data_IF_949034796546
#
_entry.id   IF_949034796546
#
_cell.length_a   1.000
_cell.length_b   1.000
_cell.length_c   1.000
_cell.angle_alpha   90.00
_cell.angle_beta   90.00
_cell.angle_gamma   90.00
#
_symmetry.space_group_name_H-M   'P 1'
#
loop_
_entity.id
_entity.type
_entity.pdbx_description
1 polymer ?
#
# COMPACT_ATOMS: atom_id res chain seq x y z
N UNK A 1 -94.78 26.40 7.01
CA UNK A 1 -95.08 24.93 7.11
C UNK A 1 -93.87 24.17 6.87
N UNK A 2 -92.71 24.02 7.25
CA UNK A 2 -92.00 23.20 8.34
C UNK A 2 -92.25 22.02 7.15
N UNK A 3 -91.46 20.84 6.32
CA UNK A 3 -90.80 20.19 7.24
C UNK A 3 -89.06 19.40 6.56
N UNK A 4 -88.13 19.48 6.77
CA UNK A 4 -86.92 18.35 6.70
C UNK A 4 -86.02 18.45 5.26
N UNK A 5 -84.95 18.37 4.94
CA UNK A 5 -83.55 18.35 5.57
C UNK A 5 -83.44 16.67 5.58
N UNK A 6 -82.33 16.89 4.68
CA UNK A 6 -80.69 15.83 4.43
C UNK A 6 -81.04 14.39 4.01
N UNK A 7 -80.77 13.83 2.99
CA UNK A 7 -79.93 12.89 2.81
C UNK A 7 -79.60 12.65 1.13
N UNK A 8 -78.28 13.58 0.92
CA UNK A 8 -77.53 12.92 0.00
C UNK A 8 -75.97 13.57 -0.08
N UNK A 9 -75.37 12.91 1.06
CA UNK A 9 -73.74 12.80 1.14
C UNK A 9 -73.52 11.83 2.32
N UNK A 10 -73.68 10.36 1.51
CA UNK A 10 -73.40 9.18 1.53
C UNK A 10 -72.87 8.31 0.37
N UNK A 11 -71.78 8.47 0.10
CA UNK A 11 -71.43 8.18 -1.57
C UNK A 11 -69.99 8.31 -1.77
N UNK A 12 -69.04 9.53 -1.38
CA UNK A 12 -67.53 9.31 -1.85
C UNK A 12 -66.49 9.87 -1.01
N UNK A 13 -66.44 8.37 0.32
CA UNK A 13 -65.33 8.60 1.07
C UNK A 13 -64.94 7.21 0.27
N UNK A 14 -64.46 7.39 -0.44
CA UNK A 14 -63.13 6.75 -0.92
C UNK A 14 -62.14 6.84 -0.67
N UNK A 15 -62.00 5.66 0.46
CA UNK A 15 -60.76 5.74 1.33
C UNK A 15 -59.49 6.17 0.68
N UNK A 16 -58.99 7.43 1.01
CA UNK A 16 -57.85 7.60 1.13
C UNK A 16 -56.88 7.20 2.29
N UNK A 17 -56.87 5.82 2.24
CA UNK A 17 -55.78 4.90 3.40
C UNK A 17 -54.66 5.49 2.61
N UNK A 18 -54.08 6.46 3.57
CA UNK A 18 -52.86 7.01 3.19
C UNK A 18 -51.76 5.71 3.43
N UNK A 19 -51.35 4.86 2.21
CA UNK A 19 -50.06 4.43 2.00
C UNK A 19 -48.76 5.23 2.37
N UNK A 20 -48.74 5.57 3.67
CA UNK A 20 -48.07 5.67 4.43
C UNK A 20 -46.98 3.95 4.40
N UNK A 21 -46.68 4.27 3.54
CA UNK A 21 -45.53 2.88 2.51
C UNK A 21 -44.71 3.29 3.77
N UNK A 22 -44.43 2.58 4.89
CA UNK A 22 -42.95 2.96 5.56
C UNK A 22 -42.34 3.08 4.51
N UNK A 23 -41.27 3.94 4.45
CA UNK A 23 -40.28 3.83 3.65
C UNK A 23 -39.36 3.32 4.99
N UNK A 24 -39.50 2.15 4.90
CA UNK A 24 -38.64 1.13 5.41
C UNK A 24 -36.84 1.67 4.43
N UNK A 25 -36.40 2.82 5.30
CA UNK A 25 -34.82 2.51 5.05
C UNK A 25 -34.45 1.68 4.70
N UNK A 26 -33.70 1.33 3.87
CA UNK A 26 -33.26 -0.16 3.03
C UNK A 26 -32.46 0.01 4.38
N UNK A 27 -32.25 -1.59 4.61
CA UNK A 27 -31.10 -2.34 5.98
C UNK A 27 -30.26 -2.48 5.21
N UNK A 28 -29.01 -1.78 4.99
CA UNK A 28 -27.94 -1.71 4.62
C UNK A 28 -26.46 -2.91 5.24
N UNK A 29 -27.17 -3.36 6.64
CA UNK A 29 -26.50 -4.15 7.87
C UNK A 29 -26.01 -5.53 7.07
N UNK A 30 -24.91 -5.43 7.13
CA UNK A 30 -24.00 -6.69 6.84
C UNK A 30 -22.99 -6.74 6.34
N UNK A 31 -22.48 -7.68 5.69
CA UNK A 31 -20.82 -8.47 5.72
C UNK A 31 -20.67 -8.25 3.81
N UNK A 32 -20.21 -7.72 3.03
CA UNK A 32 -19.81 -8.05 1.82
C UNK A 32 -19.16 -7.73 1.30
N UNK A 33 -18.48 -8.47 0.22
CA UNK A 33 -17.20 -9.28 -0.13
C UNK A 33 -16.92 -8.86 -1.82
N UNK A 34 -16.28 -7.74 -1.99
CA UNK A 34 -16.05 -7.28 -3.55
C UNK A 34 -14.46 -8.26 -4.13
N UNK A 35 -14.31 -9.23 -5.23
CA UNK A 35 -13.22 -9.69 -5.61
C UNK A 35 -12.75 -9.56 -6.69
N UNK A 36 -11.95 -8.49 -6.84
CA UNK A 36 -11.15 -8.97 -8.50
C UNK A 36 -10.05 -9.24 -8.85
N UNK A 37 -10.10 -9.59 -10.02
CA UNK A 37 -8.37 -10.51 -10.36
C UNK A 37 -7.65 -10.19 -11.57
N UNK A 38 -6.50 -10.67 -11.69
CA UNK A 38 -5.55 -10.28 -12.60
C UNK A 38 -6.07 -11.03 -14.27
N UNK A 39 -6.73 -10.48 -14.79
CA UNK A 39 -7.18 -10.67 -16.60
C UNK A 39 -8.60 -11.10 -16.32
N UNK A 40 -9.49 -10.09 -15.40
CA UNK A 40 -10.90 -9.94 -15.32
C UNK A 40 -11.50 -9.25 -16.29
N UNK A 41 -10.65 -7.85 -16.44
CA UNK A 41 -11.33 -7.20 -17.64
C UNK A 41 -10.53 -7.74 -19.06
N UNK A 42 -10.25 -9.15 -19.02
CA UNK A 42 -10.19 -9.72 -20.53
C UNK A 42 -11.14 -10.89 -20.65
N UNK A 43 -12.04 -11.21 -19.67
CA UNK A 43 -12.76 -12.46 -19.56
C UNK A 43 -12.01 -13.40 -19.21
N UNK A 44 -10.81 -13.66 -18.72
CA UNK A 44 -10.27 -14.78 -18.03
C UNK A 44 -11.27 -14.68 -16.50
N UNK A 45 -11.32 -16.26 -16.23
CA UNK A 45 -12.20 -16.49 -15.06
C UNK A 45 -11.53 -16.82 -13.99
N UNK A 46 -11.76 -16.68 -13.24
CA UNK A 46 -11.19 -16.58 -11.67
C UNK A 46 -10.02 -17.54 -11.23
N UNK A 47 -10.80 -18.80 -11.74
CA UNK A 47 -10.16 -20.04 -11.46
C UNK A 47 -8.45 -20.09 -12.27
N UNK A 48 -8.81 -19.57 -13.35
CA UNK A 48 -7.57 -19.23 -13.94
C UNK A 48 -6.69 -18.22 -13.80
N UNK A 49 -6.91 -17.36 -12.84
CA UNK A 49 -6.02 -16.55 -12.28
C UNK A 49 -5.01 -17.12 -11.17
N UNK A 50 -3.85 -16.45 -11.64
CA UNK A 50 -3.07 -16.42 -9.92
C UNK A 50 -2.93 -15.53 -9.04
N UNK A 51 -3.49 -14.55 -8.95
CA UNK A 51 -3.72 -13.00 -8.27
C UNK A 51 -5.02 -12.91 -8.21
N UNK A 52 -5.37 -12.18 -7.20
CA UNK A 52 -6.56 -11.46 -7.08
C UNK A 52 -6.48 -10.54 -5.79
N UNK A 53 -7.22 -9.46 -5.55
CA UNK A 53 -7.77 -8.46 -4.53
C UNK A 53 -9.08 -8.85 -4.14
N UNK A 54 -9.19 -8.63 -2.53
CA UNK A 54 -11.01 -8.62 -1.84
C UNK A 54 -10.91 -7.67 -1.46
N UNK A 55 -11.57 -6.96 -0.85
CA UNK A 55 -12.26 -5.59 0.01
C UNK A 55 -13.35 -6.55 0.57
N UNK A 56 -13.32 -6.63 2.15
CA UNK A 56 -14.10 -7.21 2.87
C UNK A 56 -15.30 -5.50 3.67
N UNK A 57 -16.35 -5.34 3.68
CA UNK A 57 -16.88 -4.28 4.01
C UNK A 57 -17.91 -5.31 5.30
N UNK A 58 -17.98 -4.29 6.56
CA UNK A 58 -18.85 -4.83 7.71
C UNK A 58 -19.31 -3.24 7.28
N UNK A 59 -20.88 -3.41 7.62
CA UNK A 59 -21.95 -2.24 7.30
C UNK A 59 -22.84 -2.28 8.46
N UNK A 60 -23.37 -0.90 9.18
CA UNK A 60 -24.34 -0.89 9.77
C UNK A 60 -25.85 -1.22 9.06
N UNK A 61 -26.84 -0.75 9.62
CA UNK A 61 -28.39 -0.70 8.85
C UNK A 61 -28.51 0.37 7.95
N UNK A 62 -27.39 1.66 8.66
CA UNK A 62 -27.84 3.17 7.41
C UNK A 62 -26.34 3.65 6.41
N UNK A 63 -25.34 2.12 6.20
CA UNK A 63 -24.19 1.80 5.12
C UNK A 63 -23.31 2.57 6.06
N UNK A 64 -22.92 3.14 7.19
CA UNK A 64 -21.48 3.42 7.81
C UNK A 64 -21.27 1.84 8.03
N UNK A 65 -19.98 2.28 7.40
CA UNK A 65 -18.60 1.36 7.37
C UNK A 65 -18.36 1.03 8.87
N UNK A 66 -18.29 0.11 9.76
CA UNK A 66 -17.98 -0.21 10.74
C UNK A 66 -16.98 -1.10 10.29
N UNK A 67 -16.23 -1.99 9.47
CA UNK A 67 -14.99 -2.63 9.38
C UNK A 67 -14.42 -2.70 7.77
N UNK A 68 -13.38 -3.09 7.72
CA UNK A 68 -12.91 -2.72 5.98
C UNK A 68 -11.67 -3.51 6.25
N UNK A 69 -11.33 -4.57 5.34
CA UNK A 69 -10.33 -5.25 5.40
C UNK A 69 -9.93 -5.61 3.29
N UNK A 70 -9.10 -5.13 2.94
CA UNK A 70 -8.73 -4.93 1.68
C UNK A 70 -6.59 -5.90 1.75
N UNK A 71 -7.12 -7.13 0.56
CA UNK A 71 -6.54 -7.98 0.87
C UNK A 71 -5.95 -8.84 -0.45
N UNK A 72 -4.39 -8.36 -1.46
CA UNK A 72 -4.13 -8.71 -2.09
C UNK A 72 -3.22 -9.73 -2.09
N UNK A 73 -4.15 -11.30 -2.80
CA UNK A 73 -3.52 -12.30 -2.68
C UNK A 73 -3.03 -12.93 -3.89
N UNK A 74 -2.20 -13.82 -3.88
CA UNK A 74 -1.18 -14.47 -4.71
C UNK A 74 -1.36 -16.29 -4.79
N UNK A 75 -1.46 -16.70 -5.80
CA UNK A 75 -2.05 -18.10 -5.75
C UNK A 75 -0.16 -19.00 -5.88
N UNK A 76 0.44 -19.66 -4.45
CA UNK A 76 1.52 -20.17 -4.46
C UNK A 76 1.55 -21.32 -4.18
N UNK A 77 1.91 -22.24 -4.67
CA UNK A 77 1.86 -23.76 -4.55
C UNK A 77 0.47 -24.08 -4.08
N UNK A 78 -0.97 -23.69 -5.11
CA UNK A 78 -2.06 -24.23 -5.20
C UNK A 78 -2.76 -23.12 -3.40
N UNK A 79 -2.15 -22.77 -2.84
CA UNK A 79 -2.62 -21.61 -1.62
C UNK A 79 -3.02 -20.51 -2.03
N UNK A 80 -3.73 -19.94 -1.85
CA UNK A 80 -3.86 -17.91 -1.52
C UNK A 80 -3.07 -17.88 -0.68
N UNK A 81 -1.74 -16.70 -0.80
CA UNK A 81 -0.81 -15.81 0.11
C UNK A 81 -1.50 -14.65 -0.10
N UNK A 82 -1.30 -14.01 1.14
CA UNK A 82 -1.88 -12.47 1.22
C UNK A 82 -0.02 -11.72 1.14
N UNK A 83 -0.16 -10.98 -0.24
CA UNK A 83 1.25 -10.31 -0.28
C UNK A 83 1.56 -9.01 0.41
N UNK A 84 0.56 -8.91 0.91
CA UNK A 84 0.91 -7.69 2.37
C UNK A 84 0.96 -8.49 3.31
N UNK A 85 1.18 -9.65 3.74
CA UNK A 85 1.69 -10.57 4.79
C UNK A 85 3.46 -10.13 4.91
N UNK A 86 3.34 -9.45 6.16
CA UNK A 86 4.65 -8.81 6.75
C UNK A 86 5.63 -9.79 7.70
N UNK A 87 5.25 -11.30 7.45
CA UNK A 87 6.21 -12.52 7.84
C UNK A 87 7.38 -12.78 7.03
N UNK A 88 8.50 -12.52 7.66
CA UNK A 88 9.62 -12.61 7.05
C UNK A 88 10.61 -13.52 7.65
N UNK A 89 11.31 -14.49 7.32
CA UNK A 89 11.77 -15.51 7.42
C UNK A 89 13.72 -14.47 7.06
N UNK A 90 14.50 -14.26 8.11
CA UNK A 90 15.99 -13.28 7.77
C UNK A 90 16.72 -14.18 8.55
N UNK A 91 18.08 -14.47 8.04
CA UNK A 91 19.33 -14.81 8.88
C UNK A 91 20.28 -13.99 7.98
N UNK A 92 21.49 -13.56 8.79
CA UNK A 92 22.47 -12.89 8.71
C UNK A 92 23.96 -14.08 8.28
N UNK A 93 24.82 -13.33 7.51
CA UNK A 93 26.34 -14.22 7.38
C UNK A 93 26.80 -12.93 7.76
N UNK A 94 27.44 -12.45 9.00
CA UNK A 94 28.29 -11.50 9.18
C UNK A 94 29.60 -11.79 8.68
N UNK A 95 30.36 -13.32 8.16
CA UNK A 95 31.89 -13.43 7.03
C UNK A 95 31.35 -12.84 6.29
N UNK A 96 30.84 -12.60 4.84
CA UNK A 96 30.24 -12.13 3.83
C UNK A 96 30.02 -10.80 4.11
N UNK A 97 30.85 -10.38 2.59
CA UNK A 97 30.97 -8.49 2.64
C UNK A 97 29.97 -8.13 1.29
N UNK A 98 29.03 -7.41 1.75
CA UNK A 98 28.20 -7.02 0.33
C UNK A 98 28.82 -7.06 -1.12
N UNK A 99 28.36 -7.45 -1.62
CA UNK A 99 28.70 -6.52 -3.50
C UNK A 99 27.83 -6.81 -4.57
N UNK A 100 27.97 -5.34 -4.89
CA UNK A 100 27.09 -4.90 -5.74
C UNK A 100 26.35 -5.76 -6.66
N UNK A 101 25.28 -5.39 -7.15
CA UNK A 101 24.23 -6.33 -8.14
C UNK A 101 24.96 -5.96 -9.58
N UNK A 102 25.02 -6.88 -10.82
CA UNK A 102 25.25 -6.33 -11.89
C UNK A 102 23.54 -6.11 -12.63
N UNK A 103 23.47 -4.16 -12.71
CA UNK A 103 22.16 -3.86 -13.41
C UNK A 103 21.95 -3.95 -14.97
N UNK A 104 20.65 -3.62 -15.58
CA UNK A 104 20.03 -3.57 -16.82
C UNK A 104 19.99 -4.53 -17.75
N UNK A 105 20.11 -5.29 -18.70
CA UNK A 105 19.35 -6.39 -19.26
C UNK A 105 19.94 -7.27 -18.95
N UNK A 106 21.45 -7.90 -18.51
CA UNK A 106 22.03 -8.60 -18.00
C UNK A 106 22.24 -8.65 -16.74
N UNK A 107 21.04 -8.88 -15.89
CA UNK A 107 21.39 -8.73 -14.44
C UNK A 107 21.93 -10.18 -13.83
N UNK A 108 22.91 -9.39 -12.75
CA UNK A 108 23.64 -10.69 -11.88
C UNK A 108 23.01 -10.08 -10.50
N UNK A 109 22.51 -11.21 -9.50
CA UNK A 109 22.41 -11.04 -8.46
C UNK A 109 23.72 -10.82 -7.80
N UNK A 110 24.32 -9.64 -6.41
CA UNK A 110 25.57 -9.35 -5.85
C UNK A 110 25.41 -10.43 -4.96
N UNK A 111 26.80 -10.41 -4.52
CA UNK A 111 27.00 -10.87 -2.97
C UNK A 111 26.16 -10.31 -1.43
N UNK A 112 25.54 -10.69 -0.81
CA UNK A 112 24.82 -10.05 0.33
C UNK A 112 25.02 -10.94 1.50
N UNK A 113 24.90 -10.21 2.46
CA UNK A 113 24.64 -10.85 3.58
C UNK A 113 23.54 -11.13 4.44
N UNK A 114 22.57 -11.20 3.59
CA UNK A 114 21.21 -11.28 4.49
C UNK A 114 20.63 -12.41 3.52
N UNK A 115 19.85 -13.88 3.66
CA UNK A 115 18.83 -14.63 3.32
C UNK A 115 17.72 -13.93 3.45
N UNK A 116 17.05 -13.33 3.14
CA UNK A 116 15.41 -12.95 3.36
C UNK A 116 14.72 -13.86 2.82
N UNK A 117 13.45 -14.37 2.74
CA UNK A 117 12.30 -15.14 2.82
C UNK A 117 10.95 -14.11 3.35
N UNK A 118 10.48 -13.27 2.19
CA UNK A 118 9.22 -12.64 2.59
C UNK A 118 8.53 -12.57 1.69
N UNK A 119 6.93 -12.22 1.13
CA UNK A 119 6.27 -12.02 0.45
C UNK A 119 6.28 -10.68 -0.22
N UNK A 120 6.89 -9.96 0.58
CA UNK A 120 7.29 -8.36 -0.19
C UNK A 120 8.06 -7.77 0.16
N UNK A 121 9.32 -7.24 -0.62
CA UNK A 121 10.22 -6.31 0.00
C UNK A 121 10.10 -4.93 0.12
N UNK A 122 9.08 -4.43 -0.23
CA UNK A 122 8.76 -2.92 -0.32
C UNK A 122 9.26 -2.20 0.68
N UNK A 123 10.09 -1.32 0.94
CA UNK A 123 10.51 -0.31 2.17
C UNK A 123 11.06 -1.87 3.03
N UNK A 124 11.15 -2.90 3.08
CA UNK A 124 11.64 -3.78 4.06
C UNK A 124 13.23 -3.48 4.40
N UNK A 125 12.92 -3.68 5.91
CA UNK A 125 14.78 -3.30 6.67
C UNK A 125 14.93 -4.38 7.37
N UNK A 126 16.11 -4.99 7.73
CA UNK A 126 16.64 -5.78 8.26
C UNK A 126 17.91 -5.27 9.08
N UNK A 127 18.13 -5.42 10.37
CA UNK A 127 19.32 -5.17 11.17
C UNK A 127 19.69 -6.46 12.30
N UNK A 128 20.87 -6.32 12.21
CA UNK A 128 21.61 -7.34 13.50
C UNK A 128 22.87 -6.93 13.98
N UNK A 129 23.58 -7.42 15.21
CA UNK A 129 24.67 -7.24 15.44
C UNK A 129 25.54 -8.05 16.05
N UNK A 130 26.56 -8.24 15.51
CA UNK A 130 27.70 -9.67 15.94
C UNK A 130 27.66 -9.11 17.55
N UNK A 131 28.43 -10.33 18.14
CA UNK A 131 29.45 -10.20 18.87
C UNK A 131 30.33 -9.52 19.77
N UNK A 132 31.32 -9.06 17.86
CA UNK A 132 32.29 -7.95 18.36
C UNK A 132 31.86 -6.73 18.22
N UNK A 133 30.38 -6.68 17.80
CA UNK A 133 30.04 -5.16 17.56
C UNK A 133 30.02 -4.66 16.31
N UNK A 134 30.05 -5.66 15.00
CA UNK A 134 29.86 -5.93 13.74
C UNK A 134 28.55 -5.62 13.66
N UNK A 135 28.12 -4.27 12.65
CA UNK A 135 26.17 -3.99 12.79
C UNK A 135 25.74 -4.30 11.18
N UNK A 136 25.17 -5.27 10.76
CA UNK A 136 25.00 -5.37 9.18
C UNK A 136 23.46 -4.88 9.42
N UNK A 137 23.28 -3.84 8.06
CA UNK A 137 22.03 -3.34 7.83
C UNK A 137 21.75 -4.06 6.61
N UNK A 138 20.06 -4.49 5.91
CA UNK A 138 19.96 -4.53 4.61
C UNK A 138 18.79 -3.32 5.00
N UNK A 139 18.58 -2.59 3.67
CA UNK A 139 17.21 -1.51 3.23
C UNK A 139 16.92 -1.81 1.98
N UNK A 140 15.40 -1.39 2.05
CA UNK A 140 14.91 -1.34 0.34
C UNK A 140 14.76 -0.75 0.27
N UNK A 141 15.15 0.06 -0.91
CA UNK A 141 14.78 1.82 -1.56
C UNK A 141 13.83 1.05 -2.65
N UNK A 142 12.88 1.93 -2.48
CA UNK A 142 11.18 1.59 -3.09
C UNK A 142 10.94 2.62 -4.13
N UNK A 143 11.72 3.50 -4.55
CA UNK A 143 12.34 4.20 -6.18
C UNK A 143 12.60 3.24 -6.88
N UNK A 144 14.22 2.51 -6.66
CA UNK A 144 15.02 1.85 -7.53
C UNK A 144 14.52 0.30 -7.51
N UNK A 145 14.16 -0.44 -6.46
CA UNK A 145 13.06 -1.70 -6.08
C UNK A 145 14.92 -2.39 -5.68
N UNK A 146 16.01 -2.15 -5.02
CA UNK A 146 16.78 -2.67 -4.67
C UNK A 146 17.08 -2.89 -2.81
N UNK A 147 17.84 -3.93 -2.60
CA UNK A 147 18.31 -4.04 -1.13
C UNK A 147 19.64 -3.55 -1.63
N UNK A 148 19.82 -2.48 -0.26
CA UNK A 148 20.92 -1.75 -0.17
C UNK A 148 21.51 -2.56 1.07
N UNK A 149 22.68 -2.76 1.54
CA UNK A 149 23.32 -3.44 2.37
C UNK A 149 24.93 -2.45 3.08
N UNK A 150 24.65 -2.27 4.40
CA UNK A 150 25.94 -1.59 4.80
C UNK A 150 26.27 -2.56 5.52
N UNK A 151 27.55 -2.54 5.84
CA UNK A 151 28.50 -3.45 7.10
C UNK A 151 29.30 -2.60 7.64
N UNK A 152 28.94 -2.21 8.82
CA UNK A 152 29.62 -1.54 9.91
C UNK A 152 30.47 -2.17 11.06
N UNK A 153 31.85 -2.09 10.27
CA UNK A 153 33.03 -2.97 11.31
C UNK A 153 33.35 -2.85 12.82
N UNK A 154 33.79 -3.02 13.70
CA UNK A 154 34.08 -2.67 15.32
C UNK A 154 34.99 -1.52 14.95
N UNK A 155 34.42 -0.54 15.50
CA UNK A 155 35.29 0.78 15.77
C UNK A 155 34.88 2.09 14.58
N UNK A 156 33.70 1.89 13.92
CA UNK A 156 32.94 2.73 13.40
C UNK A 156 32.49 3.87 13.88
N UNK A 157 32.43 5.02 13.20
CA UNK A 157 31.92 6.36 13.51
C UNK A 157 30.36 6.47 13.23
N UNK A 158 30.03 5.97 14.77
CA UNK A 158 28.38 6.30 14.51
C UNK A 158 28.24 7.75 14.40
N UNK A 159 28.98 8.30 14.73
CA UNK A 159 28.13 9.86 14.51
C UNK A 159 28.83 10.39 13.09
N UNK A 160 29.17 9.90 12.05
CA UNK A 160 28.82 10.09 10.55
C UNK A 160 27.65 10.23 10.38
N UNK A 161 27.26 11.12 9.63
CA UNK A 161 25.98 11.48 8.88
C UNK A 161 25.69 10.57 7.92
N UNK A 162 24.17 10.29 8.12
CA UNK A 162 23.59 9.45 7.45
C UNK A 162 23.49 9.76 5.84
N UNK A 163 23.80 10.84 5.35
CA UNK A 163 23.78 11.61 3.83
C UNK A 163 25.53 11.03 3.66
N UNK A 164 26.63 10.00 4.62
CA UNK A 164 27.45 9.99 4.49
C UNK A 164 27.55 8.27 3.56
N UNK A 165 26.51 7.71 4.02
CA UNK A 165 25.76 6.38 3.13
C UNK A 165 25.75 6.26 2.23
N UNK A 166 26.13 6.56 0.88
CA UNK A 166 26.65 6.66 -0.49
C UNK A 166 26.12 5.46 -0.94
N UNK A 167 24.99 5.23 -2.18
CA UNK A 167 24.97 4.28 -2.86
C UNK A 167 25.59 3.61 -3.64
N UNK A 168 25.99 2.68 -3.74
CA UNK A 168 27.26 1.80 -4.37
C UNK A 168 28.89 1.88 -3.54
N UNK A 169 28.93 2.81 -2.42
CA UNK A 169 30.24 2.67 -1.83
C UNK A 169 30.27 2.22 -0.30
N UNK A 170 28.71 2.50 0.49
CA UNK A 170 28.68 2.27 1.98
C UNK A 170 27.31 1.73 1.53
N UNK A 171 26.31 2.09 1.06
CA UNK A 171 25.11 0.98 0.44
C UNK A 171 25.23 0.35 -0.64
N UNK A 172 25.83 -0.94 -0.24
CA UNK A 172 26.20 -1.72 -1.77
C UNK A 172 24.56 -1.75 -2.30
N UNK A 173 24.51 -2.03 -2.97
CA UNK A 173 22.77 -2.37 -3.92
C UNK A 173 22.98 -3.93 -4.14
N UNK A 174 23.13 -4.81 -3.58
CA UNK A 174 23.27 -6.37 -3.19
C UNK A 174 21.80 -7.20 -4.46
N UNK A 175 20.75 -6.57 -4.29
CA UNK A 175 19.50 -7.86 -4.98
C UNK A 175 18.29 -6.87 -5.82
N UNK A 176 17.97 -6.89 -6.61
CA UNK A 176 17.08 -6.39 -7.47
C UNK A 176 15.66 -6.77 -6.53
N UNK A 177 14.54 -6.10 -5.89
CA UNK A 177 13.48 -6.54 -5.25
C UNK A 177 12.44 -6.84 -6.08
N UNK A 178 12.66 -6.19 -6.98
CA UNK A 178 11.28 -6.00 -7.91
C UNK A 178 11.69 -5.14 -9.49
N UNK A 179 11.43 -5.27 -10.34
CA UNK A 179 11.18 -4.87 -11.80
C UNK A 179 10.56 -3.85 -12.24
N UNK A 180 9.74 -3.33 -11.20
CA UNK A 180 8.59 -1.80 -11.01
C UNK A 180 9.50 -0.70 -10.61
N UNK A 181 10.29 -0.62 -10.25
CA UNK A 181 11.03 0.47 -9.85
C UNK A 181 10.72 1.63 -10.74
N UNK A 182 10.41 3.21 -10.09
CA UNK A 182 10.03 4.24 -10.74
C UNK A 182 11.77 4.77 -11.63
N UNK A 183 12.71 4.29 -10.64
CA UNK A 183 14.41 5.00 -11.20
C UNK A 183 14.46 3.18 -11.83
N UNK A 184 15.35 3.43 -13.17
CA UNK A 184 15.72 2.45 -13.80
C UNK A 184 17.12 2.74 -13.92
N UNK A 185 17.60 2.73 -12.43
CA UNK A 185 19.63 2.45 -12.51
C UNK A 185 20.14 1.48 -13.71
N UNK A 186 20.96 2.22 -14.78
CA UNK A 186 21.56 1.18 -15.53
C UNK A 186 22.85 0.82 -15.62
N UNK A 187 23.42 1.75 -14.37
CA UNK A 187 24.82 1.43 -14.16
C UNK A 187 25.09 2.16 -12.39
N UNK A 188 25.31 1.97 -11.96
CA UNK A 188 25.18 2.60 -10.23
C UNK A 188 26.54 3.60 -10.58
N UNK A 189 27.23 4.21 -11.43
CA UNK A 189 27.98 5.56 -11.35
C UNK A 189 26.73 6.56 -11.62
N UNK A 190 25.24 6.01 -12.43
CA UNK A 190 24.42 6.97 -12.39
C UNK A 190 24.14 7.48 -11.15
N UNK A 191 24.33 6.97 -10.28
CA UNK A 191 23.77 7.53 -8.51
C UNK A 191 25.06 7.52 -7.60
N UNK A 192 25.64 7.27 -8.11
CA UNK A 192 27.21 7.74 -7.28
C UNK A 192 27.04 8.89 -6.78
N UNK A 193 27.74 8.96 -5.03
CA UNK A 193 27.28 9.73 -4.44
C UNK A 193 25.68 10.45 -3.61
N UNK A 194 24.63 9.56 -4.28
CA UNK A 194 23.79 9.50 -4.08
C UNK A 194 23.37 8.80 -2.54
N UNK A 195 22.50 9.39 -1.36
CA UNK A 195 22.02 8.55 -0.08
C UNK A 195 20.57 8.26 -0.42
N UNK A 196 19.93 7.39 0.58
CA UNK A 196 18.64 7.07 0.84
C UNK A 196 17.72 7.94 0.47
N UNK A 197 17.91 9.31 0.75
CA UNK A 197 17.14 10.29 0.89
C UNK A 197 17.61 11.11 -0.38
N UNK A 198 18.49 11.26 -1.43
CA UNK A 198 18.64 12.35 -2.59
C UNK A 198 17.82 11.82 -3.47
N UNK A 199 18.39 10.53 -3.57
CA UNK A 199 17.92 9.42 -4.97
C UNK A 199 16.73 9.83 -5.72
N UNK A 200 15.73 10.26 -5.53
CA UNK A 200 14.48 10.89 -5.80
C UNK A 200 13.63 11.46 -5.13
N UNK A 201 12.70 12.71 -5.11
CA UNK A 201 12.03 13.52 -4.53
C UNK A 201 10.78 12.72 -3.67
N UNK A 202 10.75 11.20 -3.82
CA UNK A 202 9.81 10.25 -3.42
C UNK A 202 10.39 9.53 -2.11
N UNK A 203 11.93 9.52 -2.21
CA UNK A 203 12.75 9.13 -0.88
C UNK A 203 12.44 10.08 0.14
N UNK A 204 11.47 11.24 0.55
CA UNK A 204 11.36 11.96 1.72
C UNK A 204 9.95 10.97 2.34
N UNK A 205 9.24 10.08 1.81
CA UNK A 205 8.42 9.68 2.61
C UNK A 205 9.36 8.42 3.57
N UNK A 206 10.63 8.12 3.42
CA UNK A 206 11.39 7.41 4.61
C UNK A 206 11.44 8.20 5.79
N UNK A 207 12.15 9.41 6.23
CA UNK A 207 11.82 10.12 7.22
C UNK A 207 10.43 10.78 7.13
N UNK A 208 9.44 10.99 7.07
CA UNK A 208 8.11 11.33 7.49
C UNK A 208 7.18 10.61 7.79
N UNK A 209 7.66 9.17 7.54
CA UNK A 209 6.75 8.18 8.01
C UNK A 209 7.64 6.77 8.37
N UNK A 210 6.91 6.03 9.51
CA UNK A 210 7.00 4.96 9.80
C UNK A 210 8.04 4.82 11.19
N UNK A 211 8.96 3.79 10.99
CA UNK A 211 10.52 3.39 11.12
C UNK A 211 11.29 4.16 11.76
N UNK A 212 11.57 4.88 10.78
CA UNK A 212 12.55 5.91 10.74
C UNK A 212 11.99 7.59 10.56
N UNK A 213 10.64 7.71 10.66
CA UNK A 213 10.30 9.33 10.92
C UNK A 213 11.21 10.20 11.44
N UNK A 214 11.66 11.09 11.29
CA UNK A 214 12.24 12.67 11.54
C UNK A 214 14.08 12.09 11.87
N UNK A 215 14.13 10.86 10.81
CA UNK A 215 15.61 10.55 10.19
C UNK A 215 16.06 10.96 9.05
N UNK A 216 16.77 11.86 9.05
CA UNK A 216 17.19 12.66 7.99
C UNK A 216 18.90 12.34 7.40
N UNK A 217 18.97 13.11 6.50
CA UNK A 217 20.40 12.91 5.82
C UNK A 217 21.35 13.86 6.68
N UNK A 218 21.37 14.72 7.72
CA UNK A 218 21.56 15.21 8.51
C UNK A 218 21.86 14.66 10.00
N UNK A 219 20.48 13.77 10.01
CA UNK A 219 21.16 12.60 11.29
C UNK A 219 22.22 12.04 11.53
N UNK A 220 22.64 11.15 12.33
CA UNK A 220 23.82 10.28 12.30
C UNK A 220 23.66 9.36 12.53
N UNK A 221 24.33 8.31 12.24
CA UNK A 221 24.29 6.47 11.70
C UNK A 221 23.61 5.99 13.20
N UNK A 222 23.90 6.33 14.34
CA UNK A 222 23.56 5.74 15.53
C UNK A 222 22.12 6.23 15.86
N UNK A 223 21.18 7.41 15.68
CA UNK A 223 19.93 7.64 15.20
C UNK A 223 19.12 6.94 14.44
N UNK A 224 19.57 6.81 13.36
CA UNK A 224 19.20 5.69 12.20
C UNK A 224 18.87 4.49 12.92
N UNK A 225 20.19 3.35 13.17
CA UNK A 225 20.48 2.23 13.53
C UNK A 225 19.49 2.19 15.03
N UNK A 226 19.22 3.51 15.82
CA UNK A 226 18.48 3.09 17.25
C UNK A 226 17.44 3.12 16.77
N UNK A 227 16.89 3.96 16.08
CA UNK A 227 15.69 3.64 15.26
C UNK A 227 15.12 2.97 14.54
N UNK A 228 15.92 2.04 14.25
CA UNK A 228 15.82 0.47 13.62
C UNK A 228 15.84 -0.84 14.87
N UNK A 229 16.25 -0.38 15.68
CA UNK A 229 16.45 -1.34 17.24
C UNK A 229 17.08 -1.66 17.91
N UNK A 230 18.31 -0.61 17.34
CA UNK A 230 19.72 -1.01 17.68
C UNK A 230 20.27 -0.59 18.65
N UNK A 231 20.88 -1.41 20.05
CA UNK A 231 20.88 -1.24 21.50
C UNK A 231 22.31 -0.06 21.37
N UNK A 232 22.64 0.67 21.36
CA UNK A 232 23.70 1.50 21.79
C UNK A 232 23.92 2.17 23.87
N UNK A 233 25.30 1.08 24.02
CA UNK A 233 26.05 1.75 25.34
C UNK A 233 27.68 2.71 25.31
N UNK A 234 27.45 3.60 25.88
CA UNK A 234 28.63 4.27 25.85
C UNK A 234 29.24 4.40 24.30
N UNK A 235 28.45 4.42 23.25
CA UNK A 235 28.39 4.39 21.41
C UNK A 235 28.55 3.79 21.18
N UNK A 236 28.78 2.17 21.74
CA UNK A 236 28.63 0.64 20.95
C UNK A 236 27.90 -0.03 21.23
N UNK A 237 27.82 0.09 19.82
CA UNK A 237 26.46 -1.30 19.17
C UNK A 237 26.71 -2.78 20.40
N UNK A 238 25.29 -3.35 20.70
CA UNK A 238 24.89 -4.23 21.53
C UNK A 238 24.63 -5.19 20.82
N UNK A 239 25.45 -6.69 20.72
CA UNK A 239 24.68 -7.59 19.98
C UNK A 239 23.27 -7.62 20.75
N UNK A 240 22.65 -8.01 18.92
CA UNK A 240 21.53 -8.07 18.94
C UNK A 240 21.26 -9.18 17.66
N UNK A 241 20.27 -10.32 18.05
CA UNK A 241 19.83 -11.04 16.79
C UNK A 241 19.20 -10.49 16.10
N UNK A 242 18.70 -10.87 14.68
CA UNK A 242 18.43 -10.35 13.54
C UNK A 242 17.00 -9.35 14.15
N UNK A 243 16.84 -8.41 13.92
CA UNK A 243 15.51 -7.29 13.44
C UNK A 243 14.91 -6.93 12.03
N UNK A 244 13.83 -6.75 11.99
CA UNK A 244 13.32 -6.68 10.86
C UNK A 244 11.78 -6.14 10.93
N UNK A 245 11.79 -5.26 9.83
CA UNK A 245 10.51 -4.50 9.28
C UNK A 245 10.03 -3.67 8.48
N UNK A 246 9.01 -3.07 8.13
CA UNK A 246 9.50 -1.96 7.38
C UNK A 246 9.17 -0.43 7.25
N UNK A 247 10.08 0.37 6.78
CA UNK A 247 10.26 1.53 7.27
C UNK A 247 8.66 2.03 6.35
N UNK A 248 8.65 3.50 6.24
CA UNK A 248 7.33 4.35 5.95
C UNK A 248 5.96 3.79 6.14
N UNK A 249 5.24 3.31 5.24
CA UNK A 249 3.83 3.29 6.05
C UNK A 249 3.69 1.58 6.06
N UNK A 250 4.91 1.17 6.28
CA UNK A 250 5.22 -0.67 6.38
C UNK A 250 4.78 -1.26 4.96
N UNK A 251 5.25 -0.97 4.15
CA UNK A 251 4.81 -1.63 2.68
C UNK A 251 3.57 -1.65 2.36
N UNK A 252 3.03 -2.88 1.59
CA UNK A 252 1.95 -2.97 1.30
C UNK A 252 0.68 -2.81 2.60
N UNK A 253 1.69 -3.60 3.15
CA UNK A 253 0.11 -3.83 4.55
C UNK A 253 -0.08 -2.81 4.90
N UNK A 254 1.02 -1.34 5.58
CA UNK A 254 0.36 -0.47 6.04
C UNK A 254 -0.46 0.50 4.82
N UNK A 255 -0.63 0.00 3.71
CA UNK A 255 -1.29 0.80 2.64
C UNK A 255 -2.53 0.28 2.81
N UNK A 256 -2.83 -1.08 2.86
CA UNK A 256 -4.17 -1.32 3.42
C UNK A 256 -4.80 -1.25 4.38
N UNK A 257 -3.91 -0.83 6.04
CA UNK A 257 -4.01 -0.48 7.05
C UNK A 257 -4.77 0.79 6.71
N UNK A 258 -3.70 1.83 6.38
CA UNK A 258 -4.68 3.34 6.04
C UNK A 258 -5.76 3.54 5.39
N UNK A 259 -5.81 2.36 4.53
CA UNK A 259 -7.47 2.57 3.48
C UNK A 259 -8.39 2.10 4.07
N UNK A 260 -8.03 0.85 5.18
CA UNK A 260 -8.83 0.18 6.40
C UNK A 260 -9.50 1.49 6.84
N UNK A 261 -8.62 1.93 7.96
CA UNK A 261 -8.97 2.84 8.87
C UNK A 261 -9.98 4.53 8.41
N UNK A 262 -9.33 4.76 6.86
CA UNK A 262 -9.94 5.75 6.18
C UNK A 262 -11.64 5.69 5.68
N UNK A 263 -12.03 3.95 5.65
CA UNK A 263 -12.98 3.66 5.58
C UNK A 263 -13.99 3.27 6.53
N UNK A 264 -13.29 3.39 7.35
CA UNK A 264 -14.31 2.84 8.85
C UNK A 264 -14.61 4.25 9.21
N UNK A 265 -15.84 4.42 9.85
CA UNK A 265 -16.90 5.45 10.01
C UNK A 265 -17.16 6.19 8.64
N UNK A 266 -17.26 6.33 7.85
CA UNK A 266 -17.59 7.04 6.12
C UNK A 266 -19.17 5.99 5.85
N UNK A 267 -19.93 6.84 5.31
CA UNK A 267 -20.99 6.54 5.13
C UNK A 267 -20.56 6.01 3.54
N UNK A 268 -21.18 4.73 3.46
CA UNK A 268 -20.67 3.90 2.23
C UNK A 268 -21.15 4.26 0.79
N UNK A 269 -22.29 5.49 0.99
CA UNK A 269 -23.52 5.87 0.24
C UNK A 269 -22.58 7.27 -0.65
N UNK A 270 -21.88 7.64 0.33
CA UNK A 270 -21.02 9.08 -0.14
C UNK A 270 -19.63 8.69 -0.91
N UNK A 271 -18.97 7.20 -0.23
CA UNK A 271 -17.54 7.03 -0.59
C UNK A 271 -17.59 5.65 -1.70
N UNK A 272 -18.51 6.23 -2.77
CA UNK A 272 -18.46 5.25 -4.06
C UNK A 272 -17.49 5.02 -4.67
N UNK A 273 -15.94 5.57 -4.07
CA UNK A 273 -15.02 4.69 -5.01
C UNK A 273 -13.77 5.52 -4.12
N UNK A 274 -13.01 4.58 -4.17
CA UNK A 274 -11.65 5.12 -3.43
C UNK A 274 -10.64 6.44 -4.17
N UNK A 275 -11.18 6.78 -5.72
CA UNK A 275 -11.03 7.93 -6.28
C UNK A 275 -11.60 8.84 -6.25
N UNK A 276 -10.70 10.03 -5.65
CA UNK A 276 -11.54 11.54 -5.70
C UNK A 276 -11.43 12.22 -7.06
N UNK A 277 -12.82 11.78 -7.80
CA UNK A 277 -12.82 12.31 -8.73
C UNK A 277 -13.42 13.54 -8.99
N UNK A 278 -13.32 14.63 -7.56
CA UNK A 278 -13.69 15.99 -7.76
C UNK A 278 -12.67 17.12 -8.24
N UNK A 279 -11.70 15.87 -8.42
CA UNK A 279 -10.19 16.65 -8.77
C UNK A 279 -10.43 17.03 -10.75
N UNK A 280 -10.70 18.37 -11.06
CA UNK A 280 -10.65 18.71 -12.12
C UNK A 280 -9.47 18.04 -13.17
N UNK A 281 -8.53 17.92 -12.85
CA UNK A 281 -7.00 16.99 -13.21
C UNK A 281 -7.34 15.30 -13.57
N UNK A 282 -8.34 14.70 -13.22
CA UNK A 282 -8.52 13.65 -12.72
C UNK A 282 -9.82 12.87 -13.55
N UNK A 283 -11.14 14.03 -13.96
CA UNK A 283 -12.50 13.94 -14.56
C UNK A 283 -12.24 14.00 -15.91
N UNK A 284 -10.78 13.82 -16.80
CA UNK A 284 -10.81 13.68 -18.25
C UNK A 284 -10.27 12.54 -18.66
N UNK A 285 -9.97 11.98 -17.03
CA UNK A 285 -9.33 10.19 -17.80
C UNK A 285 -10.40 9.57 -17.61
N UNK A 286 -11.88 9.57 -17.53
CA UNK A 286 -12.71 8.90 -17.52
C UNK A 286 -13.67 9.52 -18.93
N UNK A 287 -14.61 8.50 -19.68
CA UNK A 287 -15.23 8.88 -20.66
C UNK A 287 -16.74 7.85 -20.76
N UNK A 288 -17.43 7.68 -21.93
CA UNK A 288 -18.78 6.64 -21.72
C UNK A 288 -17.73 5.84 -22.27
N UNK A 289 -16.74 5.45 -23.04
CA UNK A 289 -16.27 4.56 -23.47
C UNK A 289 -15.65 3.83 -23.07
N UNK A 290 -14.70 4.41 -22.02
CA UNK A 290 -13.63 4.41 -20.82
C UNK A 290 -13.95 4.28 -19.43
N UNK A 291 -14.55 3.29 -18.71
CA UNK A 291 -14.55 3.03 -17.34
C UNK A 291 -13.24 2.54 -17.07
N UNK A 292 -11.79 1.90 -17.78
CA UNK A 292 -10.06 1.84 -17.52
C UNK A 292 -9.95 3.33 -16.90
N UNK A 293 -10.11 4.61 -17.36
CA UNK A 293 -9.26 5.32 -17.32
C UNK A 293 -8.68 5.72 -18.58
N UNK A 294 -7.84 6.73 -19.41
CA UNK A 294 -6.77 7.12 -20.05
C UNK A 294 -5.38 7.45 -19.92
N UNK A 295 -4.86 6.69 -20.08
CA UNK A 295 -3.42 6.48 -19.88
C UNK A 295 -2.58 8.30 -20.19
N UNK A 296 -2.66 9.02 -19.41
CA UNK A 296 -2.54 10.49 -20.17
C UNK A 296 -1.48 10.64 -18.48
N UNK A 297 -0.40 11.71 -19.32
CA UNK A 297 0.43 12.26 -18.50
C UNK A 297 0.23 13.04 -16.95
N UNK A 298 -0.65 12.14 -16.55
CA UNK A 298 -1.64 12.63 -15.31
C UNK A 298 -0.85 13.06 -14.02
N UNK A 299 0.02 13.19 -13.21
CA UNK A 299 0.78 12.83 -11.89
C UNK A 299 -0.25 12.43 -10.67
N UNK A 300 0.03 11.59 -10.54
CA UNK A 300 -1.07 10.94 -9.32
C UNK A 300 -2.14 11.38 -8.87
N UNK A 301 -3.70 10.89 -9.40
CA UNK A 301 -4.73 10.98 -8.37
C UNK A 301 -4.66 10.91 -7.08
N UNK A 302 -5.85 12.22 -6.51
CA UNK A 302 -6.17 12.23 -4.91
C UNK A 302 -6.85 10.85 -5.19
N UNK A 303 -6.44 9.65 -4.36
CA UNK A 303 -6.78 8.14 -4.02
C UNK A 303 -6.91 8.73 -2.49
N UNK A 304 -7.89 8.08 -1.74
CA UNK A 304 -7.91 8.05 -0.06
C UNK A 304 -6.67 7.25 0.16
N UNK A 305 -5.67 6.22 -0.53
CA UNK A 305 -4.17 6.18 -0.44
C UNK A 305 -3.41 7.50 -0.87
N UNK A 306 -2.63 8.09 -0.45
CA UNK A 306 -1.87 9.17 -1.11
C UNK A 306 -0.48 8.53 -1.70
N UNK A 307 -0.41 7.55 -2.74
CA UNK A 307 0.34 6.52 -3.05
C UNK A 307 2.00 7.39 -2.98
N UNK A 308 1.69 8.13 -3.17
CA UNK A 308 3.33 8.71 -3.73
C UNK A 308 4.55 9.17 -2.16
N UNK A 309 2.98 9.77 -1.32
CA UNK A 309 3.71 10.38 -0.27
C UNK A 309 3.57 9.15 1.32
N UNK A 310 2.52 8.60 0.92
CA UNK A 310 2.59 7.02 1.70
C UNK A 310 3.36 6.09 1.17
N UNK A 311 3.68 5.92 0.42
CA UNK A 311 4.32 4.62 -0.10
C UNK A 311 5.59 4.60 -0.36
N UNK A 312 6.24 5.97 -0.94
CA UNK A 312 7.55 5.62 -1.75
C UNK A 312 7.01 5.35 -2.88
N UNK A 313 6.92 6.13 -4.31
CA UNK A 313 6.84 5.33 -5.30
C UNK A 313 6.45 3.96 -6.11
N UNK A 314 4.85 4.09 -5.61
CA UNK A 314 3.66 3.46 -6.00
C UNK A 314 2.83 4.23 -6.72
N UNK A 315 2.66 4.64 -8.48
CA UNK A 315 2.31 5.56 -9.14
C UNK A 315 0.00 5.12 -8.70
N UNK A 316 0.26 6.08 -8.37
CA UNK A 316 -1.23 6.40 -8.77
C UNK A 316 -2.05 5.66 -9.63
N UNK A 317 -2.54 4.73 -9.82
CA UNK A 317 -3.14 3.70 -11.30
C UNK A 317 -4.45 3.83 -10.88
N UNK A 318 -5.76 3.59 -11.55
CA UNK A 318 -6.57 3.40 -11.48
C UNK A 318 -6.69 1.68 -10.67
N UNK A 319 -6.92 1.68 -9.49
CA UNK A 319 -6.57 0.84 -9.23
C UNK A 319 -7.24 -0.57 -8.74
N UNK A 320 -6.66 -1.85 -8.25
CA UNK A 320 -7.42 -3.01 -8.31
C UNK A 320 -8.04 -2.91 -7.28
N UNK A 321 -7.40 -2.47 -6.09
CA UNK A 321 -8.03 -2.03 -4.39
C UNK A 321 -9.83 -0.69 -5.23
N UNK A 322 -9.80 -0.29 -5.54
CA UNK A 322 -10.69 0.79 -6.09
C UNK A 322 -11.70 -0.33 -6.42
N UNK A 323 -11.56 -1.03 -7.51
CA UNK A 323 -12.53 -1.77 -8.01
C UNK A 323 -12.91 -2.97 -7.38
N UNK A 324 -12.18 -3.83 -6.23
CA UNK A 324 -12.70 -5.05 -5.38
C UNK A 324 -13.36 -3.70 -4.59
N UNK A 325 -13.43 -3.16 -3.80
CA UNK A 325 -14.13 -1.84 -3.09
C UNK A 325 -15.36 -1.37 -4.02
N UNK A 326 -15.63 -1.33 -4.94
CA UNK A 326 -16.65 -1.32 -5.65
C UNK A 326 -17.60 -2.67 -5.83
N UNK A 327 -17.00 -3.45 -5.96
CA UNK A 327 -17.48 -4.64 -5.88
C UNK A 327 -17.83 -5.06 -4.99
N UNK A 328 -17.57 -4.84 -3.75
CA UNK A 328 -17.91 -5.13 -2.40
C UNK A 328 -19.61 -4.43 -1.98
N UNK A 329 -19.52 -2.68 -2.30
CA UNK A 329 -20.98 -2.10 -2.81
C UNK A 329 -21.64 -2.24 -3.94
N UNK A 330 -21.24 -3.24 -4.89
CA UNK A 330 -22.42 -3.61 -5.86
C UNK A 330 -23.11 -5.08 -4.88
N UNK A 331 -22.12 -5.98 -4.00
CA UNK A 331 -22.80 -7.09 -3.15
C UNK A 331 -23.94 -6.44 -2.01
N UNK A 332 -23.53 -5.02 -1.36
CA UNK A 332 -24.32 -4.10 -0.22
C UNK A 332 -25.58 -3.86 -1.30
N UNK A 333 -25.62 -3.58 -2.34
CA UNK A 333 -26.83 -3.04 -3.53
C UNK A 333 -26.50 -1.69 -3.54
N UNK A 334 -25.41 -0.65 -3.20
CA UNK A 334 -25.31 1.01 -3.08
C UNK A 334 -25.22 1.17 -4.52
N UNK A 335 -24.40 0.44 -4.86
CA UNK A 335 -24.20 0.99 -6.28
C UNK A 335 -24.36 -0.04 -7.37
N UNK A 336 -24.52 -0.01 -8.77
CA UNK A 336 -24.91 -1.02 -9.86
C UNK A 336 -23.32 -1.55 -10.06
N UNK A 337 -23.30 -2.96 -10.76
CA UNK A 337 -22.46 -3.68 -11.41
C UNK A 337 -21.73 -2.81 -12.75
N UNK A 338 -22.57 -2.14 -13.35
CA UNK A 338 -22.61 -0.95 -14.42
C UNK A 338 -22.08 0.08 -14.11
N UNK A 339 -21.50 0.79 -13.06
CA UNK A 339 -21.27 1.86 -11.97
C UNK A 339 -19.58 1.21 -11.85
N UNK A 340 -19.22 -0.23 -11.79
CA UNK A 340 -17.80 -0.36 -11.34
C UNK A 340 -16.72 -0.28 -12.69
N UNK A 341 -15.73 0.61 -11.69
CA UNK A 341 -14.70 0.92 -12.30
C UNK A 341 -13.72 0.12 -12.97
N UNK A 342 -13.10 -0.74 -13.65
CA UNK A 342 -12.62 -1.61 -14.12
C UNK A 342 -10.94 -0.87 -14.01
N UNK A 343 -10.38 -1.30 -12.61
CA UNK A 343 -8.67 -0.65 -12.47
C UNK A 343 -7.61 -2.17 -13.33
N UNK A 344 -6.63 -1.51 -13.57
CA UNK A 344 -5.69 -2.09 -13.72
C UNK A 344 -4.87 -2.95 -12.79
N UNK A 345 -4.37 -4.65 -13.24
CA UNK A 345 -4.51 -5.80 -12.46
C UNK A 345 -3.15 -5.83 -11.96
#
# INVERSE_FOLDING_TARGET
>A
MKTTIALLAAGAMIVSSTALGSHEERDYGGTYRGIYWSGHAKGVSLEKSKKRIETVLTLDRDGTILDAEVDFLVLKKGKWIARNDSEASVSVDFSADPGAATVGTHYKKGRSMFDIKTNDMMGFYAVAVDEDGTVALAIVDAVIRYQLEAKFEPGYNYHSKVKELTINEELIPTKRTSKSGLVKVKDWSEVEGENLYSLHPYNHVIKDRGALKGIDEDSNIMEMLTALGVEFKDGVPQKMEVRYGFHSNGGWEGNYDDLEEYLIGKDAKDVRSLIDWSSKKYSRSIDDNNYFGLDSTAGATRTAQDSVDGIGGSTVRMSRENTSYMLALVEAGIIDEKDVIKGRF
#
